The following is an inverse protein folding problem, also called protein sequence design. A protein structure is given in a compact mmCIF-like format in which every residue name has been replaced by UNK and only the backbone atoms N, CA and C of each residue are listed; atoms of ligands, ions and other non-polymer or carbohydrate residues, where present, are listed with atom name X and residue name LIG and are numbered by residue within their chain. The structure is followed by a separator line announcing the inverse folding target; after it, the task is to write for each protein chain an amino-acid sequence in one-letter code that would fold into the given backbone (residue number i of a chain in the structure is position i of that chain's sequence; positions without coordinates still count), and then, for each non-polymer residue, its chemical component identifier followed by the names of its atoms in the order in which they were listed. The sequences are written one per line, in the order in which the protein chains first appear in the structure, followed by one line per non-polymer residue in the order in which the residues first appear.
data_IF_919600031522
#
_entry.id   IF_919600031522
#
_cell.length_a   1.000
_cell.length_b   1.000
_cell.length_c   1.000
_cell.angle_alpha   90.00
_cell.angle_beta   90.00
_cell.angle_gamma   90.00
#
_symmetry.space_group_name_H-M   'P 1'
#
loop_
_entity.id
_entity.type
_entity.pdbx_description
1 polymer ?
#
# COMPACT_ATOMS: atom_id res chain seq x y z
N UNK A 1 -49.70 -34.50 -44.97
CA UNK A 1 -49.20 -34.49 -46.33
C UNK A 1 -47.16 -35.06 -46.18
N UNK A 2 -46.98 -36.13 -46.11
CA UNK A 2 -46.62 -37.35 -46.94
C UNK A 2 -44.99 -37.43 -47.38
N UNK A 3 -44.00 -38.18 -46.83
CA UNK A 3 -44.04 -39.14 -47.18
C UNK A 3 -42.26 -39.12 -47.20
N UNK A 4 -41.46 -40.05 -47.34
CA UNK A 4 -40.74 -41.09 -46.87
C UNK A 4 -39.65 -41.70 -47.24
N UNK A 5 -38.99 -42.35 -46.00
CA UNK A 5 -38.23 -43.57 -46.66
C UNK A 5 -37.49 -43.74 -47.55
N UNK A 6 -36.27 -44.48 -47.15
CA UNK A 6 -35.44 -45.92 -47.18
C UNK A 6 -34.18 -45.37 -47.13
N UNK A 7 -33.28 -46.25 -46.10
CA UNK A 7 -32.98 -47.74 -45.58
C UNK A 7 -32.20 -48.07 -47.18
N UNK A 8 -30.70 -48.85 -46.96
CA UNK A 8 -30.16 -50.06 -47.55
C UNK A 8 -29.09 -50.26 -46.41
N UNK A 9 -29.21 -51.27 -45.87
CA UNK A 9 -28.00 -52.21 -45.13
C UNK A 9 -27.48 -53.02 -46.34
N UNK A 10 -26.15 -53.51 -46.45
CA UNK A 10 -25.62 -54.48 -46.42
C UNK A 10 -24.29 -54.99 -46.04
N UNK A 11 -23.76 -55.68 -44.53
CA UNK A 11 -22.88 -56.78 -44.58
C UNK A 11 -21.67 -57.04 -45.46
N UNK A 12 -20.80 -57.59 -45.40
CA UNK A 12 -20.17 -58.69 -44.35
C UNK A 12 -19.07 -59.02 -44.23
N UNK A 13 -18.35 -59.49 -43.36
CA UNK A 13 -17.42 -60.44 -42.71
C UNK A 13 -15.80 -60.32 -43.17
N UNK A 14 -15.18 -60.29 -41.86
CA UNK A 14 -14.29 -61.67 -41.45
C UNK A 14 -13.41 -62.23 -42.50
N UNK A 15 -11.98 -62.17 -41.73
CA UNK A 15 -11.62 -62.91 -41.49
C UNK A 15 -9.97 -62.85 -40.23
N UNK A 16 -9.88 -63.54 -39.62
CA UNK A 16 -8.80 -63.74 -38.72
C UNK A 16 -7.51 -63.69 -39.39
N UNK A 17 -6.43 -63.37 -38.47
CA UNK A 17 -5.27 -64.45 -38.71
C UNK A 17 -4.15 -63.32 -37.05
N UNK A 18 -4.09 -64.59 -36.48
CA UNK A 18 -3.48 -64.18 -35.22
C UNK A 18 -1.34 -64.06 -35.38
N UNK A 19 -0.93 -63.11 -35.25
CA UNK A 19 0.55 -62.84 -34.99
C UNK A 19 0.79 -62.45 -33.80
N UNK A 20 1.24 -63.11 -32.85
CA UNK A 20 1.76 -62.50 -31.50
C UNK A 20 3.59 -61.74 -31.82
N UNK A 21 3.76 -60.87 -32.01
CA UNK A 21 5.03 -60.36 -31.61
C UNK A 21 5.42 -59.41 -29.99
N UNK A 22 5.49 -59.41 -29.04
CA UNK A 22 6.49 -58.84 -27.98
C UNK A 22 7.02 -57.98 -28.22
N UNK A 23 6.78 -55.92 -28.26
CA UNK A 23 6.86 -54.58 -28.62
C UNK A 23 7.14 -54.11 -27.25
N UNK A 24 7.83 -54.12 -26.28
CA UNK A 24 7.62 -53.04 -25.49
C UNK A 24 7.45 -51.84 -25.77
N UNK A 25 6.36 -51.46 -25.24
CA UNK A 25 5.53 -49.54 -25.42
C UNK A 25 6.43 -49.21 -24.50
N UNK A 26 7.53 -47.67 -25.12
CA UNK A 26 8.00 -47.23 -24.35
C UNK A 26 6.62 -45.95 -23.85
N UNK A 27 6.23 -45.58 -22.85
CA UNK A 27 5.48 -44.56 -22.44
C UNK A 27 5.96 -43.25 -22.94
N UNK A 28 5.03 -42.77 -23.47
CA UNK A 28 4.91 -41.41 -24.11
C UNK A 28 5.08 -40.09 -22.92
N UNK A 29 5.84 -38.91 -22.71
CA UNK A 29 6.20 -38.44 -22.11
C UNK A 29 4.85 -37.36 -21.97
N UNK A 30 4.29 -37.55 -20.32
CA UNK A 30 3.37 -36.62 -20.36
C UNK A 30 3.88 -35.19 -20.43
N UNK A 31 3.00 -34.10 -21.36
CA UNK A 31 3.43 -32.57 -21.46
C UNK A 31 2.60 -32.33 -20.18
N UNK A 32 4.11 -31.92 -19.57
CA UNK A 32 4.20 -31.11 -17.92
C UNK A 32 3.78 -29.65 -18.64
N UNK A 33 2.71 -30.07 -18.16
CA UNK A 33 2.25 -28.29 -18.32
C UNK A 33 3.33 -27.36 -17.27
N UNK A 34 4.33 -26.87 -17.76
CA UNK A 34 5.15 -25.40 -17.29
C UNK A 34 4.05 -24.36 -16.83
N UNK A 35 3.77 -24.66 -15.73
CA UNK A 35 3.90 -23.37 -14.30
C UNK A 35 5.01 -23.02 -14.32
N UNK A 36 4.98 -21.48 -15.24
CA UNK A 36 6.39 -21.17 -14.31
C UNK A 36 6.37 -20.52 -12.92
N UNK A 37 7.18 -21.48 -12.26
CA UNK A 37 7.02 -21.45 -11.07
C UNK A 37 8.42 -20.49 -10.84
N UNK A 38 8.14 -19.40 -9.94
CA UNK A 38 8.94 -18.71 -9.69
C UNK A 38 10.28 -19.26 -8.79
N UNK A 39 11.06 -18.89 -9.50
CA UNK A 39 12.37 -19.72 -9.24
C UNK A 39 12.99 -19.39 -7.56
N UNK A 40 12.45 -20.12 -6.77
CA UNK A 40 12.41 -20.24 -5.08
C UNK A 40 14.35 -19.88 -5.27
N UNK A 41 14.50 -18.38 -4.89
CA UNK A 41 15.36 -17.77 -4.39
C UNK A 41 15.57 -18.47 -2.81
N UNK A 42 16.33 -19.15 -2.61
CA UNK A 42 16.87 -19.84 -1.38
C UNK A 42 17.85 -18.51 -0.44
N UNK A 43 17.11 -18.18 1.03
CA UNK A 43 17.71 -17.67 1.70
C UNK A 43 18.80 -18.01 2.90
N UNK A 44 19.05 -18.99 2.95
CA UNK A 44 19.22 -20.20 4.09
C UNK A 44 20.37 -18.88 4.49
N UNK A 45 20.28 -18.92 5.87
CA UNK A 45 21.42 -18.06 6.65
C UNK A 45 21.52 -16.49 6.19
N UNK A 46 20.58 -16.20 6.05
CA UNK A 46 20.05 -15.06 5.36
C UNK A 46 19.12 -14.25 6.56
N UNK A 47 20.04 -13.06 7.24
CA UNK A 47 18.94 -12.07 8.16
C UNK A 47 18.41 -10.92 7.95
N UNK A 48 17.06 -10.86 7.59
CA UNK A 48 16.66 -9.65 7.47
C UNK A 48 16.00 -8.61 8.66
N UNK A 49 16.67 -7.86 9.08
CA UNK A 49 16.64 -7.13 9.78
C UNK A 49 15.66 -5.40 9.81
N UNK A 50 14.38 -5.18 10.19
CA UNK A 50 13.56 -4.58 10.01
C UNK A 50 13.61 -3.36 11.36
N UNK A 51 13.85 -2.03 10.51
CA UNK A 51 13.44 -0.72 11.76
C UNK A 51 12.26 -0.12 11.70
N UNK A 52 11.50 -0.34 12.41
CA UNK A 52 10.25 0.11 12.39
C UNK A 52 10.02 1.60 13.47
N UNK A 53 10.01 2.34 12.17
CA UNK A 53 9.54 4.20 13.00
C UNK A 53 8.65 3.95 14.55
N UNK A 54 7.68 3.20 14.23
CA UNK A 54 6.24 3.21 15.20
C UNK A 54 5.84 2.01 14.81
N UNK A 55 4.31 2.01 15.61
CA UNK A 55 3.05 1.03 14.89
C UNK A 55 2.02 1.75 15.41
N UNK A 56 1.95 3.39 15.27
CA UNK A 56 1.01 3.62 15.27
C UNK A 56 -0.30 3.70 14.46
N UNK A 57 0.01 3.89 13.31
CA UNK A 57 -0.60 3.23 11.85
C UNK A 57 -1.15 1.72 12.30
N UNK A 58 -2.36 1.63 12.20
CA UNK A 58 -2.71 0.15 12.13
C UNK A 58 -1.78 -0.94 11.28
N UNK A 59 -1.88 -0.34 10.17
CA UNK A 59 -1.52 -1.18 9.04
C UNK A 59 -0.34 -1.63 9.35
N UNK A 60 0.74 -1.35 10.25
CA UNK A 60 2.07 -1.88 10.14
C UNK A 60 1.97 -2.71 11.20
N UNK A 61 1.55 -3.19 12.36
CA UNK A 61 1.52 -4.69 12.62
C UNK A 61 0.46 -5.50 12.39
N UNK A 62 -0.72 -4.84 12.15
CA UNK A 62 -1.71 -5.89 11.45
C UNK A 62 -1.30 -6.91 9.93
N UNK A 63 -0.80 -5.94 9.05
CA UNK A 63 -0.48 -6.29 7.74
C UNK A 63 0.90 -6.66 7.04
N UNK A 64 1.52 -5.28 7.74
CA UNK A 64 2.59 -5.06 6.94
C UNK A 64 3.98 -6.07 7.42
N UNK A 65 4.26 -5.88 8.99
CA UNK A 65 4.66 -7.01 9.54
C UNK A 65 5.06 -8.23 9.08
N UNK A 66 3.93 -8.58 9.20
CA UNK A 66 3.31 -9.89 8.90
C UNK A 66 3.52 -10.63 7.66
N UNK A 67 3.73 -9.51 6.54
CA UNK A 67 3.60 -10.02 5.23
C UNK A 67 5.30 -10.27 5.28
N UNK A 68 5.50 -9.27 5.71
CA UNK A 68 7.40 -8.93 5.16
C UNK A 68 7.66 -10.30 6.04
N UNK A 69 8.00 -10.33 7.68
CA UNK A 69 7.61 -11.99 7.95
C UNK A 69 7.74 -13.19 7.32
N UNK A 70 6.19 -13.41 6.78
CA UNK A 70 5.90 -14.58 5.99
C UNK A 70 6.78 -14.62 4.79
N UNK A 71 7.00 -13.42 3.79
CA UNK A 71 8.03 -13.67 2.82
C UNK A 71 9.47 -14.43 3.11
N UNK A 72 9.92 -13.38 4.37
CA UNK A 72 11.28 -13.63 4.61
C UNK A 72 10.90 -15.16 5.11
N UNK A 73 10.70 -15.83 5.81
CA UNK A 73 10.92 -16.97 6.62
C UNK A 73 10.13 -18.23 5.56
N UNK A 74 9.31 -17.91 4.34
CA UNK A 74 9.05 -18.76 3.58
C UNK A 74 10.27 -19.09 2.46
N UNK A 75 10.69 -18.26 2.74
CA UNK A 75 12.40 -18.59 1.78
C UNK A 75 13.63 -18.60 2.41
N UNK A 76 13.32 -19.22 3.79
CA UNK A 76 14.25 -19.75 4.68
C UNK A 76 15.18 -18.34 5.46
N UNK A 77 14.81 -17.05 5.43
CA UNK A 77 15.62 -16.33 5.50
C UNK A 77 14.91 -16.43 7.79
N UNK A 78 16.18 -15.41 8.24
CA UNK A 78 15.38 -15.22 9.52
C UNK A 78 14.85 -13.61 10.01
N UNK A 79 14.14 -13.38 10.25
CA UNK A 79 13.01 -11.98 10.50
C UNK A 79 13.95 -11.75 11.69
N UNK A 80 13.96 -10.16 11.78
CA UNK A 80 14.60 -9.50 12.96
C UNK A 80 14.16 -8.29 13.17
N UNK A 81 13.55 -7.45 13.99
CA UNK A 81 13.11 -5.77 14.13
C UNK A 81 12.85 -5.65 15.53
N UNK A 82 13.16 -4.20 15.12
CA UNK A 82 12.97 -3.69 16.37
C UNK A 82 12.14 -2.01 16.36
N UNK A 83 11.26 -1.31 17.00
CA UNK A 83 10.64 -0.31 17.13
C UNK A 83 11.43 0.95 17.61
N UNK A 84 11.06 2.09 16.75
CA UNK A 84 11.71 3.05 16.96
C UNK A 84 11.26 4.09 18.12
N UNK A 85 9.58 3.59 18.03
CA UNK A 85 8.78 4.39 19.14
C UNK A 85 8.95 6.02 18.58
N UNK A 86 8.71 6.48 17.82
CA UNK A 86 8.75 7.45 16.79
C UNK A 86 9.69 8.85 16.98
N UNK A 87 11.24 7.93 17.25
CA UNK A 87 12.38 8.54 17.55
C UNK A 87 13.19 8.16 16.91
N UNK A 88 13.83 9.39 16.23
CA UNK A 88 14.85 9.67 14.96
C UNK A 88 16.32 8.99 15.46
N UNK A 89 16.39 9.45 16.88
CA UNK A 89 17.37 8.68 17.57
C UNK A 89 17.49 7.20 17.76
N UNK A 90 16.64 6.79 18.24
CA UNK A 90 16.32 5.60 18.53
C UNK A 90 16.32 4.66 17.36
N UNK A 91 15.84 5.37 16.58
CA UNK A 91 15.96 4.68 15.23
C UNK A 91 17.76 4.54 14.59
N UNK A 92 18.57 5.49 14.66
CA UNK A 92 19.96 5.23 14.44
C UNK A 92 20.40 4.38 15.35
N UNK A 93 20.14 4.22 16.66
CA UNK A 93 20.78 2.69 17.15
C UNK A 93 20.53 1.24 16.79
N UNK A 94 18.71 1.43 16.50
CA UNK A 94 18.34 0.22 16.29
C UNK A 94 18.81 -0.10 14.87
N UNK A 95 19.52 0.61 14.29
CA UNK A 95 19.88 0.22 12.50
C UNK A 95 21.38 -0.57 12.90
N UNK A 96 22.05 0.40 14.23
CA UNK A 96 23.27 -0.14 14.84
C UNK A 96 23.41 -1.63 14.79
N UNK A 97 22.66 -1.32 16.21
CA UNK A 97 21.72 -3.00 16.91
C UNK A 97 21.64 -3.69 15.93
N UNK A 98 20.79 -3.79 14.71
CA UNK A 98 20.59 -4.94 13.58
C UNK A 98 21.47 -5.42 12.98
N UNK A 99 22.47 -4.63 12.44
CA UNK A 99 23.53 -5.08 11.89
C UNK A 99 24.74 -5.55 13.18
N UNK A 100 24.81 -5.28 14.08
CA UNK A 100 25.59 -6.00 15.08
C UNK A 100 24.81 -7.48 15.30
N UNK A 101 23.73 -7.57 15.37
CA UNK A 101 22.98 -8.82 15.55
C UNK A 101 22.79 -9.86 14.04
N UNK A 102 23.79 -9.20 13.01
CA UNK A 102 23.98 -10.28 12.18
C UNK A 102 23.25 -9.73 10.89
N UNK A 103 22.13 -9.05 10.71
CA UNK A 103 21.42 -8.65 9.36
C UNK A 103 22.52 -8.33 8.07
N UNK A 104 21.77 -8.72 7.23
CA UNK A 104 22.28 -9.36 6.05
C UNK A 104 22.18 -8.31 5.23
N UNK A 105 20.81 -7.98 5.59
CA UNK A 105 19.60 -6.67 4.61
C UNK A 105 18.89 -5.63 5.76
N UNK A 106 18.76 -4.76 5.91
CA UNK A 106 17.79 -3.73 6.34
C UNK A 106 16.66 -3.17 5.84
N UNK A 107 15.68 -3.47 6.20
CA UNK A 107 14.94 -2.75 5.62
C UNK A 107 14.55 -1.84 6.58
N UNK A 108 14.00 -0.83 6.23
CA UNK A 108 14.01 0.86 7.12
C UNK A 108 12.73 1.53 6.46
N UNK A 109 11.74 1.89 7.56
CA UNK A 109 10.58 2.77 7.87
C UNK A 109 10.84 3.52 8.30
N UNK A 110 11.37 4.87 7.49
CA UNK A 110 12.13 6.17 8.33
C UNK A 110 11.40 7.10 8.98
N UNK A 111 11.74 6.83 10.53
CA UNK A 111 10.80 8.13 11.14
C UNK A 111 11.36 9.77 10.54
N UNK A 112 12.38 9.95 10.34
CA UNK A 112 12.86 10.86 9.20
C UNK A 112 13.92 10.62 8.48
N UNK A 113 13.18 10.92 7.40
CA UNK A 113 14.18 10.98 5.89
C UNK A 113 15.65 11.50 5.71
N UNK A 114 15.90 12.65 6.97
CA UNK A 114 17.22 13.20 6.89
C UNK A 114 17.82 12.33 7.59
N UNK A 115 17.75 12.15 8.98
CA UNK A 115 18.48 12.38 10.19
C UNK A 115 18.66 10.51 9.99
N UNK A 116 18.21 9.57 9.15
CA UNK A 116 18.48 8.46 8.86
C UNK A 116 19.31 8.01 7.87
N UNK A 117 20.05 9.09 7.69
CA UNK A 117 21.10 8.82 5.77
C UNK A 117 22.67 8.17 6.95
N UNK A 118 22.70 8.98 7.34
CA UNK A 118 24.34 8.34 8.40
C UNK A 118 24.39 7.31 8.91
N UNK A 119 23.13 6.53 9.35
CA UNK A 119 22.70 4.79 9.61
C UNK A 119 22.97 4.49 8.39
N UNK A 120 22.27 5.08 7.22
CA UNK A 120 22.22 4.02 5.80
C UNK A 120 23.15 4.30 5.28
N UNK A 121 24.31 5.26 5.30
CA UNK A 121 25.68 5.24 4.75
C UNK A 121 26.37 3.72 5.40
N UNK A 122 26.23 4.20 6.64
CA UNK A 122 27.45 3.22 7.75
C UNK A 122 26.95 1.65 7.16
N UNK A 123 24.98 1.38 7.26
CA UNK A 123 25.13 0.34 6.76
C UNK A 123 25.42 -0.69 5.38
N UNK A 124 25.35 0.50 4.07
CA UNK A 124 25.98 0.44 3.03
C UNK A 124 27.39 0.19 3.10
N UNK A 125 28.32 0.81 3.71
CA UNK A 125 29.58 1.02 3.68
C UNK A 125 30.23 -0.37 4.23
N UNK A 126 28.95 -0.98 5.39
CA UNK A 126 29.22 -2.76 6.13
C UNK A 126 28.71 -3.79 4.95
N UNK A 127 28.90 -3.37 3.77
CA UNK A 127 28.23 -4.31 2.56
C UNK A 127 26.85 -4.45 3.27
N UNK A 128 26.22 -4.11 4.01
CA UNK A 128 24.51 -4.42 3.82
C UNK A 128 23.89 -3.80 3.49
N UNK A 129 22.76 -3.74 2.64
CA UNK A 129 22.17 -3.30 1.56
C UNK A 129 20.77 -2.69 2.13
N UNK A 130 20.22 -1.61 1.73
CA UNK A 130 18.88 -1.12 2.75
C UNK A 130 17.99 -1.27 1.07
N UNK A 131 16.74 -1.90 1.96
CA UNK A 131 15.17 -1.21 1.35
C UNK A 131 14.77 -0.28 2.10
N UNK A 132 14.60 0.69 1.77
CA UNK A 132 13.46 1.98 2.10
C UNK A 132 12.13 1.15 2.01
N UNK A 133 11.90 0.99 2.82
CA UNK A 133 10.53 0.19 2.81
C UNK A 133 9.16 1.95 3.08
N UNK A 134 8.15 2.02 2.47
CA UNK A 134 7.03 2.53 2.01
C UNK A 134 7.56 4.28 2.17
N UNK A 135 8.56 4.55 2.99
CA UNK A 135 8.94 6.09 3.32
C UNK A 135 9.92 6.05 2.35
N UNK A 136 10.42 7.30 1.45
CA UNK A 136 11.64 7.44 0.91
C UNK A 136 13.12 7.64 1.87
N UNK A 137 13.94 7.06 1.59
CA UNK A 137 14.90 7.08 1.77
C UNK A 137 16.13 7.87 0.76
N UNK A 138 16.47 9.24 0.72
CA UNK A 138 16.66 9.60 -0.76
C UNK A 138 18.74 9.17 -0.70
N UNK A 139 18.86 8.13 -1.21
CA UNK A 139 20.26 7.27 -1.41
C UNK A 139 20.33 7.02 -2.50
N UNK A 140 20.94 6.94 -3.50
CA UNK A 140 21.19 6.00 -4.43
C UNK A 140 21.51 4.26 -4.52
N UNK A 141 21.79 3.97 -3.73
CA UNK A 141 22.91 2.94 -2.57
C UNK A 141 21.46 2.05 -2.38
N UNK A 142 20.41 3.12 -2.37
CA UNK A 142 19.18 2.23 -2.10
C UNK A 142 17.88 1.74 -2.65
N UNK A 143 17.67 0.86 -2.36
CA UNK A 143 16.37 0.40 -3.02
C UNK A 143 14.49 0.75 -2.30
N UNK A 144 14.03 1.06 -3.26
CA UNK A 144 12.67 1.72 -2.41
C UNK A 144 11.32 0.90 -3.29
N UNK A 145 10.77 0.66 -2.06
CA UNK A 145 9.34 -0.19 -2.18
C UNK A 145 8.40 0.46 -1.60
N UNK A 146 7.19 1.44 -2.23
CA UNK A 146 5.77 1.60 -1.68
C UNK A 146 5.04 1.67 -2.60
N UNK A 147 4.10 2.96 -2.39
CA UNK A 147 2.77 3.06 -3.25
C UNK A 147 3.00 4.34 -4.31
N UNK A 148 2.41 4.13 -5.32
CA UNK A 148 2.51 5.52 -5.76
C UNK A 148 1.85 6.58 -5.44
N UNK A 149 2.29 7.72 -4.37
CA UNK A 149 1.67 8.30 -3.26
C UNK A 149 1.60 9.42 -4.09
N UNK A 150 1.79 9.77 -5.07
CA UNK A 150 1.66 11.00 -5.95
C UNK A 150 0.03 10.63 -6.77
N UNK A 151 -0.05 9.53 -6.86
CA UNK A 151 -1.13 9.02 -7.38
C UNK A 151 -2.13 8.53 -6.08
N UNK A 152 -1.97 8.44 -5.39
CA UNK A 152 -2.51 8.18 -4.26
C UNK A 152 -3.27 9.93 -3.94
N UNK A 153 -2.80 10.78 -3.97
CA UNK A 153 -2.92 12.15 -3.61
C UNK A 153 -3.87 12.73 -5.38
N UNK A 154 -3.76 12.32 -5.93
CA UNK A 154 -4.63 12.19 -7.18
C UNK A 154 -6.00 11.87 -7.16
N UNK A 155 -6.04 10.49 -6.37
CA UNK A 155 -7.64 10.19 -5.93
C UNK A 155 -7.87 10.33 -4.98
N UNK A 156 -7.37 10.80 -3.77
CA UNK A 156 -7.83 11.74 -2.87
C UNK A 156 -8.60 13.01 -3.55
N UNK A 157 -7.50 13.75 -4.09
CA UNK A 157 -8.19 14.65 -4.34
C UNK A 157 -9.41 14.93 -5.64
N UNK A 158 -9.56 13.73 -6.36
CA UNK A 158 -11.20 13.47 -7.56
C UNK A 158 -11.76 13.11 -6.81
N UNK A 159 -11.89 12.67 -5.97
CA UNK A 159 -13.40 12.01 -5.01
C UNK A 159 -13.26 13.00 -4.26
N UNK A 160 -13.06 14.14 -4.00
CA UNK A 160 -12.85 15.24 -2.94
C UNK A 160 -13.46 16.79 -4.08
N UNK A 161 -13.15 16.69 -5.04
CA UNK A 161 -13.25 17.90 -6.28
C UNK A 161 -14.71 17.57 -6.81
N UNK A 162 -14.77 16.37 -6.99
CA UNK A 162 -15.99 15.79 -7.47
C UNK A 162 -17.34 15.95 -6.69
N UNK A 163 -17.37 15.84 -5.23
CA UNK A 163 -18.23 15.74 -4.40
C UNK A 163 -18.42 17.96 -4.12
N UNK A 164 -17.11 18.34 -3.85
CA UNK A 164 -17.17 20.20 -3.61
C UNK A 164 -16.27 20.63 -4.98
N UNK A 165 -16.62 20.76 -5.95
CA UNK A 165 -15.89 22.06 -7.08
C UNK A 165 -15.64 22.97 -7.06
N UNK A 166 -16.17 23.46 -6.08
CA UNK A 166 -15.96 24.93 -5.30
C UNK A 166 -16.27 24.99 -4.02
N UNK A 167 -15.35 25.72 -3.22
CA UNK A 167 -15.52 25.76 -1.78
C UNK A 167 -13.73 26.62 -1.27
N UNK A 168 -14.10 26.20 0.12
CA UNK A 168 -13.07 26.47 1.50
C UNK A 168 -12.72 25.41 1.67
N UNK A 169 -11.23 24.64 1.03
CA UNK A 169 -10.31 23.97 1.34
C UNK A 169 -9.38 23.92 2.50
N UNK A 170 -9.36 23.05 3.42
CA UNK A 170 -8.71 22.50 4.35
C UNK A 170 -7.48 21.36 3.95
N UNK A 171 -6.37 21.66 3.92
CA UNK A 171 -5.32 20.27 3.82
C UNK A 171 -4.79 19.79 5.14
N UNK A 172 -5.00 18.99 5.65
CA UNK A 172 -4.24 18.37 6.91
C UNK A 172 -3.44 17.33 6.48
N UNK A 173 -1.73 17.63 6.01
CA UNK A 173 -0.56 16.92 5.56
C UNK A 173 -0.16 16.09 6.91
N UNK A 174 0.60 14.84 6.42
CA UNK A 174 1.08 14.05 7.32
C UNK A 174 2.21 15.10 7.73
N UNK A 175 3.50 14.08 8.53
CA UNK A 175 4.41 14.15 8.89
C UNK A 175 5.50 15.44 7.64
N UNK A 176 6.01 16.63 8.21
CA UNK A 176 7.14 17.09 7.18
C UNK A 176 8.36 16.58 7.29
N UNK A 177 8.49 15.66 7.87
CA UNK A 177 9.90 14.45 7.64
C UNK A 177 9.48 13.71 6.90
N UNK A 178 8.68 13.53 6.17
CA UNK A 178 8.21 12.23 5.81
C UNK A 178 8.18 12.39 4.17
N UNK A 179 8.49 12.08 2.82
CA UNK A 179 8.89 12.76 1.87
C UNK A 179 6.86 12.10 0.81
N UNK A 180 6.43 11.16 1.67
CA UNK A 180 4.99 11.03 1.35
C UNK A 180 4.26 12.04 0.97
N UNK A 181 4.37 12.58 2.61
CA UNK A 181 3.16 13.93 2.94
C UNK A 181 3.62 15.09 1.51
N UNK A 182 4.81 15.16 1.27
CA UNK A 182 5.13 16.12 -0.26
C UNK A 182 4.38 15.50 -1.35
N UNK A 183 4.78 14.17 -1.50
CA UNK A 183 3.91 13.46 -2.86
C UNK A 183 2.46 13.33 -3.26
N UNK A 184 1.88 12.99 -1.53
CA UNK A 184 0.16 13.33 -1.48
C UNK A 184 -0.26 14.95 -1.91
N UNK A 185 0.77 15.68 -1.81
CA UNK A 185 0.29 17.42 -1.50
C UNK A 185 0.33 17.38 -3.15
N UNK A 186 1.70 16.59 -3.77
CA UNK A 186 1.50 17.45 -5.23
C UNK A 186 0.46 16.91 -6.07
N UNK A 187 0.34 15.15 -5.40
CA UNK A 187 -0.98 14.78 -6.59
C UNK A 187 -2.70 15.40 -6.24
N UNK A 188 -2.45 16.00 -4.98
CA UNK A 188 -3.67 16.55 -5.05
C UNK A 188 -3.66 18.12 -5.80
N UNK A 189 -2.98 18.82 -5.22
CA UNK A 189 -2.16 19.51 -6.64
C UNK A 189 -2.41 20.00 -7.69
N UNK A 190 -2.11 18.85 -8.40
CA UNK A 190 -2.42 18.43 -10.03
C UNK A 190 -3.93 18.43 -10.03
N UNK A 191 -4.60 18.10 -9.71
CA UNK A 191 -6.23 17.76 -9.93
C UNK A 191 -7.05 19.10 -9.92
N UNK A 192 -6.41 19.54 -8.54
CA UNK A 192 -7.39 21.12 -8.02
C UNK A 192 -6.40 22.38 -8.84
N UNK A 193 -5.63 22.78 -9.59
CA UNK A 193 -4.81 23.62 -9.74
C UNK A 193 -5.56 24.51 -10.35
N UNK A 194 -6.20 24.40 -11.54
CA UNK A 194 -7.20 25.37 -12.24
C UNK A 194 -8.41 25.93 -11.79
N UNK A 195 -8.81 25.24 -10.47
CA UNK A 195 -9.95 25.85 -9.38
C UNK A 195 -9.24 26.61 -8.63
N UNK A 196 -8.16 26.07 -8.53
CA UNK A 196 -7.26 27.16 -7.07
C UNK A 196 -7.07 28.38 -8.49
N UNK A 197 -6.44 28.26 -9.22
CA UNK A 197 -6.18 29.55 -10.01
C UNK A 197 -7.29 30.24 -10.47
N UNK A 198 -8.58 29.84 -10.71
CA UNK A 198 -10.08 30.43 -10.65
C UNK A 198 -10.65 30.90 -10.03
N UNK A 199 -9.93 30.52 -8.03
CA UNK A 199 -10.95 30.87 -7.02
C UNK A 199 -12.03 30.56 -6.63
N UNK A 200 -12.04 29.27 -7.41
CA UNK A 200 -13.48 28.64 -7.11
C UNK A 200 -12.81 27.68 -6.06
N UNK A 201 -11.50 27.27 -5.82
CA UNK A 201 -11.53 26.66 -4.72
C UNK A 201 -10.09 27.53 -3.75
N UNK A 202 -10.94 28.03 -2.57
CA UNK A 202 -9.58 28.48 -1.77
C UNK A 202 -9.36 27.54 -0.36
N UNK A 203 -7.75 27.66 -0.79
CA UNK A 203 -7.20 27.14 0.53
C UNK A 203 -7.11 27.83 2.02
N UNK A 204 -7.95 27.53 2.93
CA UNK A 204 -8.24 28.13 4.19
C UNK A 204 -7.84 27.84 5.59
N UNK A 205 -6.96 26.39 5.06
CA UNK A 205 -6.24 25.92 6.31
C UNK A 205 -5.74 24.82 5.59
N UNK A 206 -4.10 25.27 6.27
CA UNK A 206 -3.15 23.95 5.77
C UNK A 206 -2.09 23.94 6.55
N UNK A 207 -1.67 22.59 6.67
CA UNK A 207 -0.79 22.66 8.41
C UNK A 207 0.08 20.77 7.60
N UNK A 208 1.33 20.42 8.51
CA UNK A 208 1.58 19.44 8.54
C UNK A 208 1.57 18.61 9.95
N UNK A 209 1.11 17.19 9.74
CA UNK A 209 0.42 17.23 11.37
C UNK A 209 1.63 16.23 11.46
N UNK A 210 2.55 16.81 13.02
CA UNK A 210 3.97 16.13 13.35
C UNK A 210 3.32 14.11 13.31
N UNK A 211 4.52 13.56 13.56
CA UNK A 211 4.18 12.52 13.32
C UNK A 211 2.87 11.98 12.46
N UNK A 212 1.88 12.20 11.89
CA UNK A 212 0.78 11.73 11.36
C UNK A 212 0.01 11.57 12.88
N UNK A 213 -0.22 12.23 13.56
CA UNK A 213 -1.36 11.74 14.72
C UNK A 213 -2.35 12.23 14.85
N UNK A 214 -3.33 11.48 14.86
CA UNK A 214 -5.12 11.88 15.04
C UNK A 214 -5.10 13.07 15.98
N UNK A 215 -4.98 12.94 16.99
CA UNK A 215 -5.23 13.87 18.58
C UNK A 215 -4.90 15.46 17.92
N UNK A 216 -3.40 15.23 17.27
CA UNK A 216 -2.89 16.39 16.45
C UNK A 216 -3.70 16.76 14.82
N UNK A 217 -4.17 16.18 14.64
CA UNK A 217 -5.32 16.52 13.49
C UNK A 217 -6.47 17.07 13.91
N UNK A 218 -6.84 16.31 14.67
CA UNK A 218 -8.04 16.95 15.67
C UNK A 218 -8.12 18.35 15.72
N UNK A 219 -7.02 18.55 16.32
CA UNK A 219 -6.54 19.81 17.18
C UNK A 219 -6.95 21.12 16.11
N UNK A 220 -5.96 20.92 15.26
CA UNK A 220 -5.29 21.30 13.86
C UNK A 220 -7.33 21.71 13.54
N UNK A 221 -7.66 20.69 12.80
CA UNK A 221 -9.31 21.10 12.45
C UNK A 221 -10.09 22.07 13.62
N UNK A 222 -10.38 21.60 14.41
CA UNK A 222 -10.55 22.74 15.33
C UNK A 222 -9.99 24.15 15.40
N UNK A 223 -9.01 24.52 15.07
CA UNK A 223 -8.77 25.66 15.07
C UNK A 223 -8.90 26.28 13.63
N UNK A 224 -8.96 25.29 12.35
CA UNK A 224 -9.33 26.01 11.46
C UNK A 224 -10.73 26.23 11.38
N UNK A 225 -11.57 25.46 11.78
CA UNK A 225 -13.07 25.42 11.74
C UNK A 225 -12.85 26.56 12.81
N UNK A 226 -12.63 27.20 14.00
CA UNK A 226 -12.79 28.34 14.75
C UNK A 226 -12.52 29.79 13.91
N UNK A 227 -11.17 29.49 13.08
CA UNK A 227 -10.47 30.28 12.49
C UNK A 227 -11.19 31.28 10.70
N UNK A 228 -12.21 30.32 10.52
CA UNK A 228 -13.13 29.87 9.47
C UNK A 228 -14.67 30.44 10.00
N UNK A 229 -14.93 30.18 11.31
CA UNK A 229 -16.29 30.29 11.39
C UNK A 229 -17.33 29.24 10.76
N UNK A 230 -17.06 27.78 11.03
CA UNK A 230 -17.19 26.98 10.55
C UNK A 230 -17.71 26.75 9.31
N UNK A 231 -16.84 27.67 8.23
CA UNK A 231 -17.29 27.78 7.01
C UNK A 231 -15.90 26.84 6.12
N UNK A 232 -15.88 25.68 6.58
CA UNK A 232 -15.38 24.47 5.50
C UNK A 232 -16.09 23.88 4.79
N UNK A 233 -15.34 23.48 3.72
CA UNK A 233 -16.45 23.21 2.62
C UNK A 233 -15.88 21.55 2.16
N UNK A 234 -14.92 21.42 2.48
CA UNK A 234 -13.87 20.18 1.78
C UNK A 234 -12.64 19.95 2.78
N UNK A 235 -11.97 18.67 3.18
CA UNK A 235 -10.84 18.53 3.80
C UNK A 235 -10.34 17.24 2.78
N UNK A 236 -9.24 17.90 2.77
CA UNK A 236 -7.72 16.79 2.03
C UNK A 236 -7.02 16.46 3.14
N UNK A 237 -7.23 15.15 3.97
CA UNK A 237 -6.60 14.42 4.90
C UNK A 237 -5.61 13.39 4.22
N UNK A 238 -4.46 13.44 4.59
CA UNK A 238 -3.09 12.72 3.72
C UNK A 238 -3.68 11.09 4.19
N UNK A 239 -3.63 11.04 5.35
CA UNK A 239 -4.23 9.19 5.91
C UNK A 239 -5.34 9.03 6.48
N UNK A 240 -6.04 8.09 7.37
CA UNK A 240 -7.00 7.58 7.63
C UNK A 240 -6.94 8.01 8.98
N UNK A 241 -5.52 7.83 9.98
CA UNK A 241 -6.01 8.22 11.37
C UNK A 241 -5.83 9.65 11.35
N UNK A 242 -5.05 10.04 11.20
CA UNK A 242 -5.89 12.07 10.56
C UNK A 242 -7.08 12.17 10.42
N UNK A 243 -7.61 11.59 9.36
CA UNK A 243 -9.14 11.50 9.07
C UNK A 243 -9.97 11.28 10.08
N UNK A 244 -9.87 10.46 10.52
CA UNK A 244 -10.08 10.38 11.88
C UNK A 244 -10.66 11.08 12.83
N UNK A 245 -9.08 12.17 13.44
CA UNK A 245 -9.25 13.41 14.05
C UNK A 245 -9.86 14.20 13.32
N UNK A 246 -10.04 14.52 12.22
CA UNK A 246 -10.67 15.70 11.74
C UNK A 246 -12.26 14.84 11.46
N UNK A 247 -12.60 14.45 11.48
CA UNK A 247 -14.20 13.90 11.20
C UNK A 247 -14.57 14.17 12.88
N UNK A 248 -13.36 13.98 14.15
CA UNK A 248 -13.76 14.27 15.03
C UNK A 248 -14.23 15.75 15.73
N UNK A 249 -13.33 16.42 15.10
CA UNK A 249 -13.41 17.75 15.21
C UNK A 249 -14.81 18.32 14.22
N UNK A 250 -15.05 17.91 13.40
CA UNK A 250 -16.13 18.27 12.19
C UNK A 250 -17.40 17.65 13.30
N UNK A 251 -17.73 16.60 13.87
CA UNK A 251 -18.64 15.90 14.97
C UNK A 251 -19.08 17.21 15.87
N UNK A 252 -18.03 17.28 16.36
CA UNK A 252 -18.24 18.11 17.33
C UNK A 252 -18.96 19.65 17.15
N UNK A 253 -18.76 20.14 15.78
CA UNK A 253 -19.90 21.01 14.98
C UNK A 253 -21.38 20.58 14.25
N UNK A 254 -21.18 19.49 14.57
CA UNK A 254 -22.12 19.00 13.40
C UNK A 254 -22.64 19.14 12.33
N UNK A 255 -20.61 19.22 11.50
CA UNK A 255 -20.21 19.12 10.02
C UNK A 255 -20.04 18.04 9.46
N UNK A 256 -19.95 16.79 10.38
CA UNK A 256 -19.24 15.17 10.01
C UNK A 256 -20.73 14.74 9.11
N UNK A 257 -20.10 14.17 8.03
CA UNK A 257 -20.75 13.43 7.00
C UNK A 257 -21.89 14.64 6.01
N UNK A 258 -21.19 16.19 6.27
CA UNK A 258 -21.45 16.93 5.56
C UNK A 258 -20.35 17.56 4.85
N UNK A 259 -19.12 17.49 5.30
CA UNK A 259 -18.01 18.15 4.23
C UNK A 259 -16.99 16.84 4.32
N UNK A 260 -17.19 16.86 2.96
CA UNK A 260 -16.40 15.62 2.40
C UNK A 260 -14.67 15.46 3.13
N UNK A 261 -14.33 14.30 3.18
CA UNK A 261 -13.25 14.23 3.90
C UNK A 261 -12.58 13.05 3.00
N UNK A 262 -11.11 13.19 3.26
CA UNK A 262 -10.28 11.64 2.54
C UNK A 262 -9.58 11.05 3.11
N UNK A 263 -9.14 10.10 2.91
CA UNK A 263 -8.17 9.52 3.78
C UNK A 263 -7.14 8.54 2.77
N UNK A 264 -6.43 7.68 3.40
CA UNK A 264 -5.77 6.43 2.79
C UNK A 264 -4.82 5.42 3.57
N UNK A 265 -4.78 4.22 3.51
CA UNK A 265 -3.90 3.50 3.92
C UNK A 265 -5.02 2.16 4.25
N UNK A 266 -6.53 2.32 4.20
CA UNK A 266 -7.40 1.14 4.63
C UNK A 266 -7.81 0.47 5.64
N UNK A 267 -7.57 1.69 6.49
CA UNK A 267 -7.70 1.24 8.14
C UNK A 267 -9.08 0.95 8.21
N UNK A 268 -9.78 -0.58 9.65
CA UNK A 268 -10.87 -0.43 9.53
C UNK A 268 -11.57 0.18 9.90
N UNK A 269 -11.78 1.44 10.92
CA UNK A 269 -12.39 2.87 11.21
C UNK A 269 -12.78 3.20 9.85
N UNK A 270 -11.61 3.74 8.91
CA UNK A 270 -11.95 4.72 8.08
C UNK A 270 -13.00 4.18 6.85
N UNK A 271 -12.48 2.82 6.58
CA UNK A 271 -13.66 2.21 5.78
C UNK A 271 -15.27 2.06 6.47
N UNK A 272 -15.19 1.68 7.82
CA UNK A 272 -16.07 1.57 8.03
C UNK A 272 -17.28 3.23 8.19
N UNK A 273 -16.10 4.57 8.97
CA UNK A 273 -16.70 5.91 8.23
C UNK A 273 -17.30 6.04 6.51
N UNK A 274 -16.56 5.33 5.61
CA UNK A 274 -16.79 5.48 3.88
C UNK A 274 -18.12 5.22 4.20
N UNK A 275 -18.53 3.62 4.97
CA UNK A 275 -19.70 3.13 4.79
C UNK A 275 -20.41 4.19 5.34
N UNK A 276 -20.79 4.62 6.27
CA UNK A 276 -21.46 5.78 7.47
C UNK A 276 -21.56 6.80 6.44
N UNK A 277 -21.00 7.26 5.77
CA UNK A 277 -20.76 8.67 5.17
C UNK A 277 -20.00 9.72 5.89
N UNK A 278 -19.18 9.44 6.94
CA UNK A 278 -18.52 10.36 7.30
C UNK A 278 -16.99 10.55 7.03
N UNK A 279 -16.81 9.71 5.94
CA UNK A 279 -15.60 9.90 5.23
C UNK A 279 -16.05 9.63 3.81
N UNK A 280 -15.44 10.61 2.61
CA UNK A 280 -15.63 10.31 1.33
C UNK A 280 -15.30 9.75 0.51
N UNK A 281 -13.77 9.20 0.67
CA UNK A 281 -12.76 8.22 0.05
C UNK A 281 -11.40 7.50 1.27
N UNK A 282 -11.49 6.67 1.02
CA UNK A 282 -9.92 6.19 1.21
C UNK A 282 -9.87 5.11 0.27
N UNK A 283 -7.87 6.10 0.50
CA UNK A 283 -7.34 5.25 -1.09
C UNK A 283 -6.67 3.89 -0.09
N UNK A 284 -7.22 2.77 -0.50
CA UNK A 284 -6.61 1.60 0.08
C UNK A 284 -5.56 1.58 -0.26
N UNK A 285 -4.59 0.77 0.45
CA UNK A 285 -3.18 0.25 0.05
C UNK A 285 -2.87 -0.94 0.80
N UNK A 286 -2.98 -2.30 -0.49
CA UNK A 286 -3.27 -3.22 0.27
C UNK A 286 -1.26 -3.78 0.92
N UNK A 287 -1.26 -3.37 1.93
CA UNK A 287 -0.08 -3.61 2.49
C UNK A 287 0.82 -5.17 2.66
N UNK A 288 -0.58 -5.95 2.55
CA UNK A 288 0.49 -7.66 2.62
C UNK A 288 1.12 -7.76 1.20
N UNK A 289 0.89 -6.90 0.27
CA UNK A 289 1.42 -7.06 -1.12
C UNK A 289 2.99 -6.06 -0.67
N UNK A 290 2.49 -5.17 -0.27
CA UNK A 290 3.86 -4.44 0.01
C UNK A 290 5.02 -5.06 0.84
N UNK A 291 4.48 -5.49 2.05
CA UNK A 291 5.11 -6.44 2.84
C UNK A 291 5.84 -7.77 2.41
N UNK A 292 5.25 -8.40 1.08
CA UNK A 292 5.66 -9.27 0.40
C UNK A 292 6.80 -8.75 -0.43
N UNK A 293 6.81 -8.04 -1.50
CA UNK A 293 7.41 -7.00 -2.12
C UNK A 293 8.40 -6.71 -1.85
N UNK A 294 8.46 -5.96 -0.48
CA UNK A 294 9.58 -5.88 0.19
C UNK A 294 10.53 -7.35 0.64
N UNK A 295 10.23 -7.97 1.24
CA UNK A 295 10.44 -8.97 1.82
C UNK A 295 11.43 -9.92 0.89
N UNK A 296 10.79 -9.93 -0.70
CA UNK A 296 11.21 -10.86 -1.68
C UNK A 296 12.31 -10.18 -2.44
N UNK A 297 11.73 -8.46 -2.26
CA UNK A 297 13.42 -7.84 -2.35
C UNK A 297 14.92 -8.07 -1.48
N UNK A 298 14.41 -7.65 -0.19
CA UNK A 298 15.19 -8.52 0.56
C UNK A 298 16.46 -9.75 0.48
N UNK A 299 15.18 -10.35 0.50
CA UNK A 299 16.04 -11.64 0.22
C UNK A 299 16.47 -11.79 -1.35
N UNK A 300 16.23 -11.28 -2.27
CA UNK A 300 17.17 -10.83 -3.67
C UNK A 300 18.25 -10.48 -3.23
N UNK A 301 18.44 -9.45 -2.43
CA UNK A 301 19.80 -8.90 -1.30
C UNK A 301 20.76 -9.48 -0.96
N UNK A 302 20.19 -10.29 -0.05
CA UNK A 302 20.91 -11.32 0.35
C UNK A 302 21.92 -11.88 -0.19
N UNK A 303 21.34 -12.70 -1.57
CA UNK A 303 22.02 -13.23 -2.26
C UNK A 303 23.18 -12.64 -3.53
N UNK A 304 22.36 -11.12 -4.12
CA UNK A 304 23.10 -10.36 -4.88
C UNK A 304 22.73 -9.04 -4.28
N UNK A 305 24.06 -7.83 -3.86
CA UNK A 305 23.26 -6.95 -2.59
C UNK A 305 23.08 -5.79 -3.70
N UNK A 306 23.65 -5.90 -5.48
CA UNK A 306 22.94 -5.19 -6.29
C UNK A 306 21.51 -4.50 -6.39
N UNK A 307 21.67 -3.72 -5.86
CA UNK A 307 20.26 -2.90 -5.86
C UNK A 307 19.30 -2.80 -6.92
N UNK A 308 20.10 -2.84 -8.04
CA UNK A 308 19.63 -2.10 -9.72
C UNK A 308 19.13 -3.70 -9.96
N UNK A 309 19.51 -5.16 -9.31
CA UNK A 309 19.40 -6.26 -9.87
C UNK A 309 17.94 -6.79 -9.75
N UNK A 310 16.98 -6.10 -9.07
CA UNK A 310 15.89 -6.74 -7.93
C UNK A 310 14.80 -6.67 -8.98
N UNK A 311 14.56 -8.44 -8.98
CA UNK A 311 13.34 -8.44 -10.41
C UNK A 311 11.97 -7.33 -9.98
N UNK A 312 11.58 -7.11 -10.87
CA UNK A 312 10.51 -6.18 -11.18
C UNK A 312 10.86 -4.41 -10.75
N UNK A 313 12.29 -4.46 -10.75
CA UNK A 313 12.05 -3.01 -10.26
C UNK A 313 12.28 -2.10 -11.53
N UNK A 314 12.12 -0.81 -11.42
CA UNK A 314 11.95 0.08 -12.13
C UNK A 314 12.90 1.47 -11.50
N UNK A 315 12.97 2.03 -12.31
CA UNK A 315 13.74 3.70 -11.72
C UNK A 315 12.86 4.39 -11.27
N UNK A 316 12.81 5.17 -9.83
CA UNK A 316 12.20 6.29 -9.25
C UNK A 316 13.09 7.73 -9.32
N UNK A 317 12.35 8.46 -9.93
CA UNK A 317 13.22 9.78 -9.52
C UNK A 317 12.75 10.72 -8.64
N UNK A 318 14.15 10.97 -7.44
CA UNK A 318 13.47 11.81 -6.33
C UNK A 318 13.12 12.96 -6.47
N UNK A 319 12.72 13.67 -5.14
CA UNK A 319 12.82 14.90 -5.84
C UNK A 319 13.92 16.07 -5.77
N UNK A 320 15.19 15.42 -4.86
CA UNK A 320 16.34 15.67 -5.21
C UNK A 320 16.96 15.34 -6.72
N UNK A 321 16.30 14.65 -7.43
CA UNK A 321 16.88 14.57 -8.56
C UNK A 321 17.75 12.92 -9.05
N UNK A 322 17.81 12.41 -7.53
CA UNK A 322 18.34 11.21 -7.49
C UNK A 322 17.81 10.36 -8.12
N UNK A 323 18.36 9.39 -8.88
CA UNK A 323 17.70 8.16 -9.38
C UNK A 323 17.42 6.54 -8.77
N UNK A 324 16.72 6.07 -8.09
CA UNK A 324 16.75 5.39 -7.22
C UNK A 324 16.08 4.21 -8.08
N UNK A 325 16.70 2.77 -7.39
CA UNK A 325 16.05 1.30 -8.15
C UNK A 325 14.32 1.17 -7.15
N UNK A 326 13.08 1.51 -7.69
CA UNK A 326 11.85 0.86 -7.00
C UNK A 326 11.17 -0.05 -7.27
N UNK A 327 9.88 -0.47 -6.45
CA UNK A 327 8.53 -1.42 -6.85
C UNK A 327 7.50 -0.17 -6.23
N UNK A 328 6.73 0.56 -7.26
CA UNK A 328 5.67 1.02 -6.69
C UNK A 328 4.54 0.63 -7.39
N UNK A 329 3.79 -0.04 -6.13
CA UNK A 329 2.88 -0.90 -6.19
C UNK A 329 1.71 0.68 -6.51
N UNK A 330 0.43 -0.07 -7.08
CA UNK A 330 -1.11 0.73 -7.21
C UNK A 330 -1.78 0.44 -6.23
N UNK A 331 -2.24 1.86 -5.99
CA UNK A 331 -3.47 2.30 -4.70
C UNK A 331 -4.60 1.97 -5.34
N UNK A 332 -5.98 2.04 -4.23
CA UNK A 332 -7.06 1.91 -4.79
C UNK A 332 -7.87 2.74 -3.91
N UNK A 333 -8.72 3.43 -4.88
CA UNK A 333 -9.59 4.47 -3.75
C UNK A 333 -11.17 3.17 -4.27
N UNK A 334 -11.19 3.75 -2.24
CA UNK A 334 -12.60 2.87 -2.00
C UNK A 334 -13.48 4.11 -1.54
N UNK A 335 -14.85 3.95 -2.03
CA UNK A 335 -15.41 4.84 -1.60
C UNK A 335 -16.94 3.83 -1.04
N UNK A 336 -17.98 4.35 -1.27
CA UNK A 336 -19.09 3.95 -0.84
C UNK A 336 -19.90 3.02 -1.79
N UNK A 337 -19.32 3.02 -3.09
CA UNK A 337 -20.23 2.51 -4.81
C UNK A 337 -19.12 1.18 -4.63
N UNK A 338 -17.89 1.04 -3.90
CA UNK A 338 -17.20 -0.01 -4.19
C UNK A 338 -16.62 -0.94 -3.21
N UNK A 339 -17.24 -0.97 -1.94
CA UNK A 339 -16.78 -1.59 -0.78
C UNK A 339 -16.65 -2.62 -0.16
N UNK A 340 -17.06 -3.66 -1.57
CA UNK A 340 -16.86 -4.57 -1.60
C UNK A 340 -15.63 -5.38 -2.19
N UNK A 341 -14.72 -4.61 -2.71
CA UNK A 341 -13.75 -4.78 -3.11
C UNK A 341 -12.59 -5.17 -1.96
N UNK A 342 -12.85 -4.52 -0.90
CA UNK A 342 -11.58 -4.99 0.23
C UNK A 342 -12.68 -5.92 1.30
N UNK A 343 -13.90 -6.37 1.07
CA UNK A 343 -14.61 -7.44 1.62
C UNK A 343 -14.11 -8.82 0.67
N UNK A 344 -13.90 -8.61 -0.07
CA UNK A 344 -13.46 -9.93 -1.66
C UNK A 344 -12.61 -10.15 -0.87
N UNK A 345 -11.46 -9.16 -1.22
CA UNK A 345 -9.99 -9.51 -0.83
C UNK A 345 -9.92 -9.50 0.85
N UNK A 346 -10.41 -9.78 1.41
CA UNK A 346 -10.65 -10.28 2.97
C UNK A 346 -9.88 -9.40 3.97
N UNK A 347 -9.64 -7.92 3.72
CA UNK A 347 -9.51 -6.91 4.42
C UNK A 347 -9.89 -6.62 5.41
N UNK A 348 -11.32 -6.67 5.45
CA UNK A 348 -12.26 -6.07 6.42
C UNK A 348 -13.31 -7.02 6.43
N UNK A 349 -13.63 -7.39 7.64
CA UNK A 349 -15.03 -8.34 7.89
C UNK A 349 -16.22 -7.35 7.44
N UNK A 350 -17.17 -8.02 7.01
CA UNK A 350 -18.42 -7.35 6.73
C UNK A 350 -19.15 -6.41 8.18
N UNK A 351 -18.82 -7.44 9.74
CA UNK A 351 -19.35 -7.04 11.13
C UNK A 351 -18.93 -5.37 11.20
N UNK A 352 -17.30 -5.65 10.91
CA UNK A 352 -16.49 -4.45 11.19
C UNK A 352 -16.95 -2.93 10.04
N UNK A 353 -17.13 -3.52 8.37
CA UNK A 353 -17.05 -3.02 7.90
C UNK A 353 -18.50 -1.80 8.44
N UNK A 354 -19.76 -2.74 8.51
CA UNK A 354 -21.26 -2.51 8.33
C UNK A 354 -21.50 -1.59 9.77
N UNK A 355 -20.86 -1.62 11.04
CA UNK A 355 -20.79 -1.56 12.20
C UNK A 355 -21.49 -0.43 11.84
N UNK A 356 -22.58 0.40 12.91
CA UNK A 356 -23.98 1.43 12.59
C UNK A 356 -24.27 1.32 11.49
N UNK A 357 -23.65 1.53 10.63
CA UNK A 357 -24.56 1.23 8.65
C UNK A 357 -26.09 0.66 8.62
N UNK A 358 -27.16 1.16 8.11
CA UNK A 358 -28.36 0.57 7.91
C UNK A 358 -28.42 -0.65 6.99
N UNK A 359 -28.83 -1.66 7.41
CA UNK A 359 -28.93 -2.19 6.53
C UNK A 359 -29.30 -2.44 4.79
N UNK A 360 -28.95 -2.60 4.07
CA UNK A 360 -28.96 -2.21 2.73
C UNK A 360 -28.82 -0.79 1.62
N UNK A 361 -28.25 0.84 2.68
CA UNK A 361 -28.36 1.42 2.58
C UNK A 361 -26.63 1.71 1.67
N UNK A 362 -25.70 0.81 1.82
CA UNK A 362 -24.76 0.88 0.76
C UNK A 362 -24.60 -0.83 0.02
N UNK A 363 -23.79 -0.76 -0.67
CA UNK A 363 -23.23 -2.07 -1.05
C UNK A 363 -22.52 -2.88 -0.25
N UNK A 364 -22.58 -3.92 0.23
CA UNK A 364 -21.66 -4.54 0.39
C UNK A 364 -22.40 -4.82 2.03
N UNK A 365 -23.03 -3.32 2.32
CA UNK A 365 -23.66 -4.02 4.05
C UNK A 365 -25.07 -3.69 4.07
#
# INVERSE_FOLDING_TARGET
MKFSRKLAAVTASAAMLLSACSGSATPAPAASGGGAGASGVTAAGCTVGVSWNNYQEERWAKWDEPAIKKAVEAAGGKYVANDAKSSAETQATNVENLISQGAKVLLILAQDDKAIKPSVATAISNGVPVVAYDRLIEDPGVFYVTFDNVEVGRMQAREIFKAVPKGNYVFIKGNKADANAVFLKSGQDEIIKDAVASGDIKNVGETFTDSWKPELAQTEMEQFLTANNNKVDAVLSENDGMAGGVVAALHGQALDGKVPVSGQDGDAAALNRVALGTQTVDVWKDSRELGKAAGEAAIQLCNNKDVTKIAGASSFTTPGNNKVSSILLKPQPITKANLNVVLDATWITKDKLCAGVTAGSVGGC
#
